data_IF_205442344379
#
_entry.id   IF_205442344379
#
_cell.length_a   1.000
_cell.length_b   1.000
_cell.length_c   1.000
_cell.angle_alpha   90.00
_cell.angle_beta   90.00
_cell.angle_gamma   90.00
#
_symmetry.space_group_name_H-M   'P 1'
#
loop_
_entity.id
_entity.type
_entity.pdbx_description
1 polymer ?
#
# COMPACT_ATOMS: atom_id res chain seq x y z
N UNK A 1 32.71 -6.86 19.63
CA UNK A 1 33.78 -7.96 18.82
C UNK A 1 34.38 -8.74 19.34
N UNK A 2 34.69 -8.61 20.58
CA UNK A 2 35.69 -9.74 21.38
C UNK A 2 35.21 -10.55 22.13
N UNK A 3 33.30 -10.49 22.51
CA UNK A 3 33.42 -11.40 23.63
C UNK A 3 33.33 -12.74 22.79
N UNK A 4 33.48 -12.76 21.38
CA UNK A 4 33.41 -14.61 21.06
C UNK A 4 34.02 -15.28 20.74
N UNK A 5 35.54 -14.50 21.00
CA UNK A 5 36.71 -15.06 20.99
C UNK A 5 37.54 -15.37 21.93
N UNK A 6 36.98 -15.44 23.17
CA UNK A 6 37.46 -15.25 24.44
C UNK A 6 36.51 -16.46 25.39
N UNK A 7 37.20 -17.13 26.14
CA UNK A 7 36.36 -18.02 27.08
C UNK A 7 35.93 -17.25 28.26
N UNK A 8 34.51 -17.83 28.61
CA UNK A 8 34.16 -17.28 29.94
C UNK A 8 34.87 -17.16 31.24
N UNK A 9 35.88 -17.26 31.15
CA UNK A 9 37.14 -17.24 32.45
C UNK A 9 37.79 -16.32 31.90
N UNK A 10 38.40 -15.96 30.78
CA UNK A 10 39.21 -15.09 30.19
C UNK A 10 38.38 -13.29 30.55
N UNK A 11 37.07 -14.05 30.15
CA UNK A 11 36.33 -12.36 30.12
C UNK A 11 36.20 -12.17 31.48
N UNK A 12 35.78 -13.10 32.37
CA UNK A 12 35.43 -12.71 34.23
C UNK A 12 36.80 -12.56 34.28
N UNK A 13 37.81 -12.57 33.86
CA UNK A 13 39.30 -11.95 35.38
C UNK A 13 38.71 -10.56 34.29
N UNK A 14 38.82 -10.46 32.72
CA UNK A 14 38.77 -9.04 32.28
C UNK A 14 37.98 -8.19 31.94
N UNK A 15 36.98 -8.29 32.42
CA UNK A 15 35.71 -7.21 33.20
C UNK A 15 35.21 -7.56 34.63
N UNK A 16 36.02 -8.33 35.64
CA UNK A 16 36.08 -8.75 37.11
C UNK A 16 34.22 -8.51 37.40
N UNK A 17 33.58 -10.13 36.39
CA UNK A 17 32.64 -9.98 36.63
C UNK A 17 32.35 -11.95 36.72
N UNK A 18 31.13 -12.03 37.72
CA UNK A 18 31.29 -13.72 37.96
C UNK A 18 30.83 -14.26 36.30
N UNK A 19 31.37 -15.49 36.05
CA UNK A 19 31.41 -16.62 34.85
C UNK A 19 29.82 -16.76 34.51
N UNK A 20 29.46 -16.63 35.68
CA UNK A 20 27.56 -17.00 35.56
C UNK A 20 26.88 -16.18 34.75
N UNK A 21 27.76 -14.64 34.61
CA UNK A 21 27.12 -13.63 34.44
C UNK A 21 27.65 -13.22 33.05
N UNK A 22 28.82 -13.57 32.54
CA UNK A 22 29.38 -13.43 30.99
C UNK A 22 28.65 -14.70 30.33
N UNK A 23 28.26 -15.62 31.11
CA UNK A 23 27.59 -17.18 30.17
C UNK A 23 26.47 -16.26 29.91
N UNK A 24 25.28 -15.73 30.27
CA UNK A 24 23.90 -15.39 30.15
C UNK A 24 24.15 -14.18 29.62
N UNK A 25 25.36 -13.46 29.28
CA UNK A 25 25.42 -12.42 28.54
C UNK A 25 25.78 -12.82 26.96
N UNK A 26 26.51 -13.76 26.93
CA UNK A 26 26.87 -14.78 25.96
C UNK A 26 25.81 -15.38 25.19
N UNK A 27 24.89 -16.16 25.96
CA UNK A 27 23.59 -16.12 25.61
C UNK A 27 22.82 -15.41 25.28
N UNK A 28 22.49 -14.21 25.67
CA UNK A 28 21.78 -12.82 25.20
C UNK A 28 22.49 -12.27 24.49
N UNK A 29 23.28 -12.05 23.81
CA UNK A 29 24.51 -12.07 22.51
C UNK A 29 23.97 -13.19 21.70
N UNK A 30 23.88 -14.02 21.68
CA UNK A 30 23.23 -15.20 20.65
C UNK A 30 22.23 -15.02 20.29
N UNK A 31 20.86 -14.33 21.35
CA UNK A 31 19.24 -14.75 21.11
C UNK A 31 19.12 -13.15 19.96
N UNK A 32 20.39 -12.28 20.61
CA UNK A 32 20.12 -11.23 19.86
C UNK A 32 20.83 -10.95 18.72
N UNK A 33 21.75 -11.80 18.51
CA UNK A 33 22.35 -11.87 16.96
C UNK A 33 21.62 -12.84 16.16
N UNK A 34 21.22 -13.75 16.64
CA UNK A 34 19.97 -14.76 16.09
C UNK A 34 18.81 -14.41 15.53
N UNK A 35 18.40 -13.12 16.22
CA UNK A 35 17.16 -11.98 15.94
C UNK A 35 17.77 -11.28 14.39
N UNK A 36 18.74 -11.16 14.83
CA UNK A 36 19.37 -9.99 13.79
C UNK A 36 19.63 -10.65 12.42
N UNK A 37 19.99 -11.92 12.67
CA UNK A 37 20.20 -12.71 11.55
C UNK A 37 18.57 -13.29 10.82
N UNK A 38 17.80 -12.51 10.24
CA UNK A 38 17.33 -12.90 9.33
C UNK A 38 17.70 -13.42 8.07
N UNK A 39 17.44 -14.44 7.44
CA UNK A 39 18.10 -15.01 6.64
C UNK A 39 18.69 -14.08 5.40
N UNK A 40 19.95 -13.37 5.92
CA UNK A 40 20.49 -12.42 4.52
C UNK A 40 20.89 -13.58 3.77
N UNK A 41 20.58 -13.58 2.58
CA UNK A 41 21.22 -14.42 1.51
C UNK A 41 22.55 -14.17 1.59
N UNK A 42 23.21 -15.84 1.61
CA UNK A 42 24.62 -15.48 1.76
C UNK A 42 25.46 -14.59 0.80
N UNK A 43 26.55 -13.88 1.41
CA UNK A 43 27.00 -12.48 1.00
C UNK A 43 27.88 -12.68 -0.59
N UNK A 44 28.21 -13.82 -1.10
CA UNK A 44 28.42 -14.25 -2.27
C UNK A 44 27.29 -14.70 -2.99
N UNK A 45 26.45 -14.44 -3.49
CA UNK A 45 25.92 -14.70 -4.88
C UNK A 45 26.54 -14.51 -5.57
N UNK A 46 26.74 -15.06 -6.53
CA UNK A 46 27.70 -14.54 -8.28
C UNK A 46 26.68 -13.53 -8.73
N UNK A 47 27.53 -12.14 -9.15
CA UNK A 47 26.93 -11.58 -9.78
C UNK A 47 25.95 -12.08 -10.99
N UNK A 48 26.70 -12.96 -11.68
CA UNK A 48 25.98 -13.75 -12.60
C UNK A 48 24.38 -14.42 -12.22
N UNK A 49 24.02 -14.90 -11.18
CA UNK A 49 22.66 -15.33 -10.56
C UNK A 49 22.29 -14.14 -10.25
N UNK A 50 22.79 -13.27 -9.80
CA UNK A 50 21.82 -11.73 -9.18
C UNK A 50 21.32 -11.31 -10.47
N UNK A 51 21.95 -11.43 -11.87
CA UNK A 51 21.54 -11.14 -13.35
C UNK A 51 20.64 -11.93 -13.59
N UNK A 52 20.68 -12.77 -13.45
CA UNK A 52 19.56 -14.04 -14.11
C UNK A 52 18.38 -13.83 -12.95
N UNK A 53 18.30 -13.39 -11.36
CA UNK A 53 17.93 -13.21 -11.03
C UNK A 53 16.57 -12.06 -11.17
N UNK A 54 17.24 -10.77 -11.68
CA UNK A 54 16.60 -9.90 -12.00
C UNK A 54 15.77 -9.86 -13.21
N UNK A 55 16.60 -10.43 -14.28
CA UNK A 55 16.46 -10.76 -15.75
C UNK A 55 14.73 -11.53 -15.39
N UNK A 56 14.66 -12.85 -14.44
CA UNK A 56 13.51 -13.43 -13.82
C UNK A 56 11.96 -12.25 -13.75
N UNK A 57 12.61 -11.94 -12.65
CA UNK A 57 11.97 -10.89 -12.18
C UNK A 57 10.87 -9.67 -13.18
N UNK A 58 12.43 -8.48 -14.14
CA UNK A 58 11.58 -8.10 -15.30
C UNK A 58 10.51 -8.92 -16.19
N UNK A 59 11.30 -9.93 -16.50
CA UNK A 59 10.23 -10.80 -17.37
C UNK A 59 8.86 -11.37 -16.72
N UNK A 60 8.78 -11.57 -15.58
CA UNK A 60 7.67 -12.05 -14.87
C UNK A 60 6.44 -10.44 -14.68
N UNK A 61 7.19 -9.28 -13.90
CA UNK A 61 6.62 -8.18 -14.04
C UNK A 61 6.09 -7.79 -15.63
N UNK A 62 7.16 -7.70 -16.50
CA UNK A 62 6.19 -7.34 -18.07
C UNK A 62 5.41 -8.50 -18.25
N UNK A 63 5.76 -9.78 -17.87
CA UNK A 63 4.12 -10.52 -18.14
C UNK A 63 3.03 -10.56 -17.66
N UNK A 64 3.42 -10.30 -16.44
CA UNK A 64 2.07 -9.44 -15.32
C UNK A 64 1.43 -8.15 -15.73
N UNK A 65 2.57 -6.98 -16.25
CA UNK A 65 1.65 -6.27 -17.31
C UNK A 65 0.60 -6.21 -17.93
N UNK A 66 1.47 -7.06 -19.26
CA UNK A 66 1.01 -6.91 -20.42
C UNK A 66 -0.31 -8.24 -20.32
N UNK A 67 -0.84 -9.08 -18.82
CA UNK A 67 -1.92 -9.87 -19.05
C UNK A 67 -3.15 -8.99 -18.36
N UNK A 68 -2.67 -7.63 -17.45
CA UNK A 68 -3.44 -6.64 -17.06
C UNK A 68 -4.42 -5.44 -17.74
N UNK A 69 -3.78 -5.30 -19.09
CA UNK A 69 -3.63 -4.33 -20.05
C UNK A 69 -5.17 -4.45 -20.52
N UNK A 70 -5.92 -5.57 -20.84
CA UNK A 70 -7.44 -5.24 -21.01
C UNK A 70 -8.31 -6.14 -20.18
N UNK A 71 -9.49 -5.63 -19.80
CA UNK A 71 -10.46 -6.25 -18.32
C UNK A 71 -11.83 -5.62 -19.45
N UNK A 72 -12.37 -7.26 -20.18
CA UNK A 72 -13.41 -7.51 -20.76
C UNK A 72 -14.56 -7.08 -19.79
N UNK A 73 -15.34 -6.15 -19.76
CA UNK A 73 -16.87 -5.79 -19.24
C UNK A 73 -17.81 -6.18 -19.97
N UNK A 74 -18.37 -7.01 -20.35
CA UNK A 74 -19.81 -6.91 -20.72
C UNK A 74 -20.85 -6.73 -19.49
N UNK A 75 -21.68 -5.93 -20.24
CA UNK A 75 -23.25 -4.91 -19.63
C UNK A 75 -23.84 -6.18 -20.39
N UNK A 76 -24.91 -6.81 -19.46
CA UNK A 76 -25.84 -7.62 -20.29
C UNK A 76 -27.21 -6.67 -19.98
N UNK A 77 -27.14 -5.40 -20.73
CA UNK A 77 -28.41 -4.68 -20.79
C UNK A 77 -28.63 -4.28 -22.44
N UNK A 78 -29.63 -4.28 -23.02
CA UNK A 78 -29.62 -3.83 -24.43
C UNK A 78 -30.20 -2.64 -24.41
N UNK A 79 -30.09 -1.64 -23.23
CA UNK A 79 -30.69 -0.21 -23.32
C UNK A 79 -29.06 -0.16 -23.45
N UNK A 80 -29.48 1.98 -24.19
CA UNK A 80 -28.54 2.66 -24.44
C UNK A 80 -27.90 2.80 -23.04
N UNK A 81 -26.53 2.92 -22.83
CA UNK A 81 -25.42 3.16 -21.20
C UNK A 81 -24.71 3.74 -21.31
N UNK A 82 -24.35 4.91 -20.72
CA UNK A 82 -23.72 5.99 -21.10
C UNK A 82 -22.55 5.74 -19.45
N UNK A 83 -21.27 6.06 -19.84
CA UNK A 83 -20.17 6.22 -18.36
C UNK A 83 -19.84 7.55 -18.36
N UNK A 84 -19.95 7.57 -16.78
CA UNK A 84 -18.93 9.21 -16.53
C UNK A 84 -17.67 9.11 -16.03
N UNK A 85 -16.96 9.41 -16.50
CA UNK A 85 -15.76 9.21 -15.90
C UNK A 85 -14.64 10.38 -15.05
N UNK A 86 -14.13 9.84 -13.88
CA UNK A 86 -13.95 10.55 -13.55
C UNK A 86 -12.25 10.07 -12.81
N UNK A 87 -11.59 11.71 -12.72
CA UNK A 87 -9.76 11.51 -12.15
C UNK A 87 -9.46 12.75 -11.36
N UNK A 88 -8.60 12.12 -10.74
CA UNK A 88 -7.86 13.36 -9.68
C UNK A 88 -9.21 14.11 -8.68
N UNK A 89 -10.16 13.16 -8.06
CA UNK A 89 -10.88 13.82 -7.89
C UNK A 89 -10.57 14.52 -6.51
N UNK A 90 -9.34 13.56 -5.63
CA UNK A 90 -9.13 14.61 -4.28
C UNK A 90 -10.19 15.17 -3.30
N UNK A 91 -10.80 14.33 -3.16
CA UNK A 91 -12.40 14.30 -2.62
C UNK A 91 -12.19 15.02 -1.14
N UNK A 92 -10.75 15.31 -0.74
CA UNK A 92 -10.65 15.62 0.60
C UNK A 92 -9.67 17.13 0.59
N UNK A 93 -9.14 17.28 -0.80
CA UNK A 93 -8.29 18.63 -1.09
C UNK A 93 -9.45 19.72 -0.80
N UNK A 94 -9.24 21.21 0.08
CA UNK A 94 -10.08 21.95 -0.02
C UNK A 94 -9.89 23.33 -1.43
N UNK A 95 -9.38 22.73 -2.48
CA UNK A 95 -9.54 23.09 -3.58
C UNK A 95 -10.86 22.24 -4.47
N UNK A 96 -11.13 21.47 -3.79
CA UNK A 96 -12.07 20.54 -4.83
C UNK A 96 -13.74 21.39 -4.26
N UNK A 97 -14.23 21.38 -5.75
CA UNK A 97 -15.78 21.50 -5.62
C UNK A 97 -16.71 20.57 -5.30
N UNK A 98 -16.46 20.09 -4.06
CA UNK A 98 -17.07 18.92 -3.68
C UNK A 98 -18.87 18.68 -3.85
N UNK A 99 -19.36 20.16 -4.21
CA UNK A 99 -21.26 19.93 -4.44
C UNK A 99 -21.26 19.52 -5.81
N UNK A 100 -20.51 20.48 -6.39
CA UNK A 100 -20.37 19.65 -7.74
C UNK A 100 -19.84 17.80 -8.16
N UNK A 101 -18.95 17.80 -7.59
CA UNK A 101 -18.71 16.11 -7.62
C UNK A 101 -20.06 15.35 -6.85
N UNK A 102 -20.60 15.87 -5.67
CA UNK A 102 -21.63 14.93 -4.93
C UNK A 102 -22.67 14.99 -6.21
N UNK A 103 -23.07 16.19 -6.69
CA UNK A 103 -24.38 16.21 -7.65
C UNK A 103 -23.72 15.70 -8.70
N UNK A 104 -22.55 15.55 -9.24
CA UNK A 104 -22.52 14.75 -10.25
C UNK A 104 -22.67 12.83 -10.29
N UNK A 105 -22.36 12.49 -8.97
CA UNK A 105 -22.42 11.30 -8.35
C UNK A 105 -24.14 11.11 -8.09
N UNK A 106 -24.71 11.94 -7.37
CA UNK A 106 -26.08 11.58 -7.38
C UNK A 106 -26.98 11.51 -8.69
N UNK A 107 -26.58 12.20 -9.87
CA UNK A 107 -26.89 12.35 -11.18
C UNK A 107 -26.84 11.07 -11.79
N UNK A 108 -25.41 10.38 -11.84
CA UNK A 108 -25.23 8.97 -12.23
C UNK A 108 -26.05 7.83 -11.26
N UNK A 109 -26.18 8.36 -10.06
CA UNK A 109 -27.01 6.98 -9.21
C UNK A 109 -28.19 7.28 -10.08
N UNK A 110 -29.06 8.37 -9.70
CA UNK A 110 -30.88 8.82 -10.33
C UNK A 110 -30.94 7.92 -11.97
N UNK A 111 -29.97 7.92 -12.73
CA UNK A 111 -30.00 7.34 -14.18
C UNK A 111 -30.02 6.68 -14.48
N UNK A 112 -30.64 5.99 -14.75
CA UNK A 112 -30.80 4.29 -15.48
C UNK A 112 -29.95 4.29 -16.72
N UNK A 113 -28.84 3.14 -16.90
CA UNK A 113 -27.88 3.13 -17.55
C UNK A 113 -26.49 3.83 -17.81
N UNK A 114 -26.41 4.82 -16.66
CA UNK A 114 -25.35 5.65 -16.42
C UNK A 114 -24.60 4.96 -15.23
N UNK A 115 -23.09 4.56 -15.62
CA UNK A 115 -22.40 4.32 -14.50
C UNK A 115 -20.85 5.19 -14.64
N UNK A 116 -20.64 5.17 -13.14
CA UNK A 116 -19.05 5.79 -12.85
C UNK A 116 -17.62 4.72 -13.57
N UNK A 117 -16.86 5.38 -13.90
CA UNK A 117 -15.38 4.93 -14.20
C UNK A 117 -14.93 5.70 -13.59
N UNK A 118 -13.57 5.28 -12.37
CA UNK A 118 -12.89 6.44 -12.04
C UNK A 118 -11.11 6.11 -12.67
N UNK A 119 -10.48 6.65 -13.02
CA UNK A 119 -8.62 6.61 -13.32
C UNK A 119 -7.94 6.73 -12.42
N UNK A 120 -8.45 6.62 -11.24
CA UNK A 120 -7.76 7.18 -9.79
C UNK A 120 -7.89 8.31 -9.28
N UNK A 121 -6.81 8.06 -7.96
CA UNK A 121 -6.95 9.54 -7.11
C UNK A 121 -8.01 10.35 -6.52
N UNK A 122 -8.46 8.96 -5.99
CA UNK A 122 -9.81 9.50 -5.41
C UNK A 122 -9.87 10.53 -4.14
N UNK A 123 -8.90 10.17 -3.53
CA UNK A 123 -8.46 11.10 -2.21
C UNK A 123 -6.80 11.51 -2.07
N UNK A 124 -6.33 12.83 -1.79
CA UNK A 124 -4.78 12.80 -1.26
C UNK A 124 -3.81 12.15 -0.65
N UNK A 125 -4.75 10.72 0.42
CA UNK A 125 -3.86 10.01 0.97
C UNK A 125 -2.58 10.14 1.61
N UNK A 126 -2.62 11.44 2.59
CA UNK A 126 -1.07 11.74 2.44
C UNK A 126 -0.28 10.77 3.53
N UNK A 127 0.66 10.37 2.92
CA UNK A 127 1.37 9.06 3.73
C UNK A 127 2.62 9.42 3.81
N UNK A 128 3.65 8.76 4.66
CA UNK A 128 5.22 9.18 4.76
C UNK A 128 5.26 10.64 5.33
N UNK A 129 6.53 11.17 4.27
CA UNK A 129 6.64 12.84 4.49
C UNK A 129 5.55 13.46 4.07
N UNK A 130 4.86 12.72 3.73
CA UNK A 130 3.86 13.92 2.94
C UNK A 130 2.80 14.21 4.25
N UNK A 131 2.74 13.14 5.76
CA UNK A 131 1.55 13.57 6.19
C UNK A 131 1.24 14.69 6.69
N UNK A 132 2.40 15.33 6.82
CA UNK A 132 2.34 16.84 7.08
C UNK A 132 1.34 17.52 6.54
N UNK A 133 1.32 17.61 5.66
CA UNK A 133 -0.07 17.95 4.84
C UNK A 133 -1.40 18.16 5.27
N UNK A 134 -1.49 17.07 5.84
CA UNK A 134 -2.79 16.73 6.55
C UNK A 134 -3.04 18.29 7.74
N UNK A 135 -1.95 18.61 7.98
CA UNK A 135 -1.94 19.96 8.79
C UNK A 135 -2.02 21.32 8.03
N UNK A 136 -2.46 21.05 7.00
CA UNK A 136 -2.02 22.55 5.90
C UNK A 136 -2.97 22.62 5.01
N UNK A 137 -4.52 21.42 5.34
CA UNK A 137 -5.75 21.46 4.44
C UNK A 137 -6.75 21.01 5.92
N UNK A 138 -7.86 21.30 5.49
CA UNK A 138 -9.51 21.46 6.32
C UNK A 138 -9.58 20.44 6.81
N UNK A 139 -9.34 18.96 5.74
CA UNK A 139 -10.03 17.74 5.97
C UNK A 139 -8.83 16.89 6.71
N UNK A 140 -9.32 16.10 8.12
CA UNK A 140 -8.28 14.73 8.04
C UNK A 140 -7.93 13.41 7.43
N UNK A 141 -7.50 13.16 7.94
CA UNK A 141 -7.24 11.92 6.76
C UNK A 141 -8.77 10.89 7.49
N UNK A 142 -9.17 10.77 8.89
CA UNK A 142 -9.77 9.51 8.56
C UNK A 142 -11.53 10.32 7.93
N UNK A 143 -11.34 11.86 8.18
CA UNK A 143 -12.72 12.29 6.99
C UNK A 143 -12.07 12.44 5.92
N UNK A 144 -11.49 12.35 5.01
CA UNK A 144 -10.71 11.79 4.28
C UNK A 144 -11.45 10.46 3.72
N UNK A 145 -11.19 9.60 4.53
CA UNK A 145 -11.50 7.99 4.29
C UNK A 145 -13.15 7.99 4.23
N UNK A 146 -13.98 9.07 5.16
CA UNK A 146 -15.29 9.04 5.18
C UNK A 146 -15.74 9.52 3.79
N UNK A 147 -15.36 10.61 3.75
CA UNK A 147 -15.98 11.57 2.19
C UNK A 147 -15.70 10.17 0.86
N UNK A 148 -14.51 9.91 0.95
CA UNK A 148 -13.80 9.00 -0.34
C UNK A 148 -15.12 7.88 0.08
N UNK A 149 -15.21 6.81 1.09
CA UNK A 149 -16.34 6.04 1.22
C UNK A 149 -17.82 6.02 0.72
N UNK A 150 -18.32 7.43 1.52
CA UNK A 150 -19.28 7.55 0.78
C UNK A 150 -19.52 8.30 -0.48
N UNK A 151 -18.52 8.60 -1.10
CA UNK A 151 -18.86 8.78 -2.47
C UNK A 151 -18.51 7.26 -3.74
N UNK A 152 -17.89 6.50 -2.77
CA UNK A 152 -17.23 5.52 -3.82
C UNK A 152 -19.09 4.32 -4.00
N UNK A 153 -19.69 4.25 -2.61
CA UNK A 153 -21.01 3.89 -2.20
C UNK A 153 -22.25 4.47 -3.23
N UNK A 154 -22.05 5.75 -3.25
CA UNK A 154 -23.01 6.63 -3.92
C UNK A 154 -23.48 6.37 -5.47
N UNK A 155 -22.10 6.08 -6.20
CA UNK A 155 -21.88 6.04 -7.33
C UNK A 155 -21.86 4.84 -8.25
N UNK A 156 -23.02 3.79 -9.03
CA UNK A 156 -22.84 2.44 -9.16
C UNK A 156 -21.21 2.76 -10.16
N UNK A 157 -20.58 2.22 -9.72
CA UNK A 157 -19.11 1.92 -10.94
C UNK A 157 -19.37 0.74 -11.60
N UNK A 158 -18.50 0.70 -13.09
CA UNK A 158 -17.87 -0.25 -13.75
C UNK A 158 -17.11 -0.23 -13.59
N UNK A 159 -15.90 0.60 -13.21
CA UNK A 159 -14.60 0.62 -12.61
C UNK A 159 -14.10 1.17 -11.84
N UNK A 160 -13.04 1.08 -10.70
CA UNK A 160 -12.15 2.02 -10.36
C UNK A 160 -10.71 1.46 -10.46
N UNK A 161 -9.89 2.25 -10.86
CA UNK A 161 -8.71 2.29 -11.19
C UNK A 161 -8.22 2.95 -9.90
N UNK A 162 -7.16 2.64 -9.35
CA UNK A 162 -6.22 3.13 -8.50
C UNK A 162 -5.17 3.74 -8.86
N UNK A 163 -5.03 5.35 -7.79
CA UNK A 163 -3.89 6.02 -9.05
C UNK A 163 -2.65 5.76 -8.01
N UNK A 164 -1.82 7.01 -8.05
CA UNK A 164 -0.45 7.05 -7.25
C UNK A 164 -0.72 7.07 -5.21
N UNK A 165 -1.85 7.91 -5.73
CA UNK A 165 -2.27 8.53 -4.26
C UNK A 165 -3.14 7.37 -3.44
N UNK A 166 -3.71 6.36 -3.92
CA UNK A 166 -3.84 5.41 -3.38
C UNK A 166 -3.60 4.16 -3.68
N UNK A 167 -2.27 3.73 -4.42
CA UNK A 167 -1.59 3.00 -3.82
C UNK A 167 0.15 3.09 -2.52
N UNK A 168 -0.16 5.16 -2.40
CA UNK A 168 1.15 4.99 -1.50
C UNK A 168 1.14 4.55 -0.74
N UNK A 169 -0.12 3.75 0.04
CA UNK A 169 -0.17 3.37 1.77
C UNK A 169 1.08 2.03 1.59
N UNK A 170 1.95 2.12 2.70
CA UNK A 170 2.57 1.09 2.81
C UNK A 170 2.11 -0.22 3.42
N UNK A 171 0.40 0.23 3.66
CA UNK A 171 -0.36 -0.76 4.38
C UNK A 171 -1.75 -1.45 3.75
N UNK A 172 -2.09 -1.05 2.92
CA UNK A 172 -3.04 -1.42 2.06
C UNK A 172 -3.48 -0.30 1.14
N UNK A 173 -4.67 -0.87 -0.16
CA UNK A 173 -4.46 0.10 -0.88
C UNK A 173 -6.16 0.33 -0.37
N UNK A 174 -6.85 1.89 0.41
CA UNK A 174 -7.32 2.11 0.82
C UNK A 174 -9.09 1.99 -0.18
N UNK A 175 -8.69 1.93 -1.26
CA UNK A 175 -9.92 1.61 -2.43
C UNK A 175 -9.87 0.66 -2.38
N UNK A 176 -8.99 -0.58 -2.74
CA UNK A 176 -9.48 -2.06 -2.53
C UNK A 176 -10.18 -2.53 -1.04
N UNK A 177 -9.92 -2.22 -0.18
CA UNK A 177 -10.55 -1.96 1.01
C UNK A 177 -12.36 -1.76 1.47
N UNK A 178 -12.23 -0.22 0.92
CA UNK A 178 -13.97 -0.12 0.52
C UNK A 178 -14.71 -0.56 -0.62
N UNK A 179 -14.28 -1.24 -1.96
CA UNK A 179 -14.81 -2.01 -2.43
C UNK A 179 -14.78 -3.12 -1.99
N UNK A 180 -13.76 -3.79 -1.77
CA UNK A 180 -13.85 -5.44 -0.82
C UNK A 180 -15.16 -5.06 -0.03
N UNK A 181 -15.70 -4.30 1.08
CA UNK A 181 -16.49 -3.92 2.02
C UNK A 181 -17.81 -3.58 1.02
N UNK A 182 -17.58 -3.33 0.36
CA UNK A 182 -19.24 -1.83 -0.84
C UNK A 182 -19.93 -2.78 -1.64
N UNK A 183 -19.21 -3.87 -2.20
CA UNK A 183 -19.87 -4.62 -3.29
C UNK A 183 -19.95 -6.41 -2.98
N UNK A 184 -20.38 -6.28 -1.82
CA UNK A 184 -21.00 -7.57 -1.48
C UNK A 184 -22.52 -7.89 -0.91
N UNK A 185 -22.95 -6.91 -1.75
CA UNK A 185 -24.88 -7.15 -2.56
C UNK A 185 -25.15 -7.52 -3.16
#
# INVERSE_FOLDING_TARGET
ADMENHSPSDLSQMYSVHKRTIRKWKERIRETYAFIRADLPPEDIPVEDLIKHRIKQFNAKNKREKAEHLIDIKILDDKPIGIAHFGDNHIDDDGTDISRLLMHGELIAKTDGLYGGNVGDMQNNWVGRLSRLYGEQGTSAKESWRLTEHFVKMVPWLYLVGGNHDAWSGVGDPLEWMVGRGMTN
#
